data_IF_263261699632
#
_entry.id   IF_263261699632
#
_cell.length_a   1.000
_cell.length_b   1.000
_cell.length_c   1.000
_cell.angle_alpha   90.00
_cell.angle_beta   90.00
_cell.angle_gamma   90.00
#
_symmetry.space_group_name_H-M   'P 1'
#
loop_
_entity.id
_entity.type
_entity.pdbx_description
1 polymer ?
#
# COMPACT_ATOMS: atom_id res chain seq x y z
N UNK A 1 19.59 6.86 -6.73
CA UNK A 1 19.87 5.43 -5.52
C UNK A 1 17.95 5.84 -5.13
N UNK A 2 17.03 4.79 -4.76
CA UNK A 2 15.97 4.66 -4.70
C UNK A 2 15.90 4.02 -2.99
N UNK A 3 15.75 4.82 -1.84
CA UNK A 3 15.68 4.16 -0.56
C UNK A 3 14.69 3.86 -0.24
N UNK A 4 14.09 2.66 -0.35
CA UNK A 4 13.08 1.85 0.17
C UNK A 4 13.09 1.92 1.89
N UNK A 5 12.47 2.61 2.29
CA UNK A 5 12.30 1.91 3.98
C UNK A 5 11.14 1.35 4.57
N UNK A 6 11.03 0.92 4.97
CA UNK A 6 10.05 -0.29 5.29
C UNK A 6 10.39 -0.26 6.71
N UNK A 7 9.33 -0.24 7.63
CA UNK A 7 9.34 0.05 9.20
C UNK A 7 8.44 -1.03 9.46
N UNK A 8 9.00 -2.22 10.27
CA UNK A 8 8.79 -3.65 10.76
C UNK A 8 7.85 -2.95 12.21
N UNK A 9 6.77 -3.14 12.66
CA UNK A 9 6.22 -3.50 13.71
C UNK A 9 5.95 -4.01 14.45
N UNK A 10 6.32 -4.66 15.91
CA UNK A 10 6.11 -5.88 16.36
C UNK A 10 5.05 -5.50 17.88
N UNK A 11 4.09 -5.98 17.65
CA UNK A 11 3.07 -5.80 18.99
C UNK A 11 2.27 -7.12 19.09
N UNK A 12 2.35 -7.60 20.51
CA UNK A 12 1.58 -8.98 20.75
C UNK A 12 2.37 -9.87 19.97
N UNK A 13 3.57 -9.64 19.46
CA UNK A 13 3.93 -11.53 18.91
C UNK A 13 3.97 -11.09 17.83
N UNK A 14 2.99 -9.63 17.09
CA UNK A 14 2.89 -10.19 15.46
C UNK A 14 3.92 -9.20 15.04
N UNK A 15 4.30 -9.62 13.53
CA UNK A 15 5.09 -8.22 12.98
C UNK A 15 4.18 -7.79 11.52
N UNK A 16 4.59 -6.51 11.51
CA UNK A 16 3.64 -5.65 10.38
C UNK A 16 4.77 -5.13 9.98
N UNK A 17 4.48 -4.93 8.66
CA UNK A 17 5.29 -4.15 7.87
C UNK A 17 4.22 -2.92 7.16
N UNK A 18 4.86 -1.87 7.43
CA UNK A 18 4.28 -0.31 7.00
C UNK A 18 4.97 -0.24 5.50
N UNK A 19 4.43 -0.27 4.81
CA UNK A 19 4.33 0.40 3.32
C UNK A 19 3.79 1.53 2.91
N UNK A 20 4.59 3.01 2.95
CA UNK A 20 3.67 4.42 2.73
C UNK A 20 4.32 4.59 0.87
N UNK A 21 2.86 5.10 0.76
CA UNK A 21 2.41 5.46 -0.64
C UNK A 21 2.00 7.26 -0.45
N UNK A 22 3.00 7.78 -0.41
CA UNK A 22 2.50 9.17 -0.66
C UNK A 22 3.24 10.24 -1.64
N UNK A 23 2.77 9.35 -2.57
CA UNK A 23 3.36 10.34 -3.95
C UNK A 23 2.47 9.71 -5.36
N UNK A 24 2.13 10.32 -6.27
CA UNK A 24 1.52 10.00 -7.50
C UNK A 24 1.92 8.48 -8.23
N UNK A 25 0.75 8.06 -8.62
CA UNK A 25 1.11 6.09 -8.21
C UNK A 25 1.46 5.99 -9.88
N UNK A 26 2.89 5.57 -10.24
CA UNK A 26 3.51 5.54 -11.23
C UNK A 26 4.71 4.42 -11.01
N UNK A 27 5.92 4.61 -12.01
CA UNK A 27 6.88 3.38 -11.91
C UNK A 27 7.78 3.35 -10.71
N UNK A 28 7.97 4.65 -10.24
CA UNK A 28 8.56 4.48 -8.75
C UNK A 28 7.89 4.03 -7.72
N UNK A 29 6.78 4.52 -7.69
CA UNK A 29 5.38 4.05 -6.49
C UNK A 29 5.37 2.42 -6.79
N UNK A 30 5.25 2.11 -7.78
CA UNK A 30 5.02 0.65 -8.19
C UNK A 30 6.21 -0.30 -7.86
N UNK A 31 7.17 0.46 -8.12
CA UNK A 31 8.32 -0.37 -7.55
C UNK A 31 9.46 -0.49 -6.25
N UNK A 32 8.60 0.87 -5.71
CA UNK A 32 8.25 0.63 -4.02
C UNK A 32 7.95 -0.41 -3.68
N UNK A 33 6.40 -0.58 -3.98
CA UNK A 33 5.28 -1.44 -3.55
C UNK A 33 5.99 -2.57 -3.78
N UNK A 34 6.71 -3.06 -5.07
CA UNK A 34 7.02 -4.20 -5.51
C UNK A 34 7.98 -4.76 -4.67
N UNK A 35 9.04 -3.83 -4.52
CA UNK A 35 10.07 -4.21 -2.96
C UNK A 35 9.56 -4.39 -1.98
N UNK A 36 8.79 -4.06 -1.51
CA UNK A 36 8.13 -3.59 -0.13
C UNK A 36 7.63 -5.26 0.52
N UNK A 37 6.91 -5.49 -0.44
CA UNK A 37 5.95 -6.58 -0.36
C UNK A 37 7.02 -7.71 -0.28
N UNK A 38 7.98 -7.66 -1.39
CA UNK A 38 9.22 -8.93 -1.54
C UNK A 38 10.26 -8.67 0.06
N UNK A 39 9.99 -7.98 0.49
CA UNK A 39 11.42 -7.52 1.67
C UNK A 39 10.13 -8.16 2.87
N UNK A 40 8.66 -7.86 2.85
CA UNK A 40 7.70 -8.27 3.57
C UNK A 40 7.28 -9.98 3.86
N UNK A 41 7.72 -10.48 2.50
CA UNK A 41 7.67 -11.79 2.39
C UNK A 41 8.94 -12.40 3.12
N UNK A 42 9.90 -11.88 2.92
CA UNK A 42 11.05 -12.69 3.17
C UNK A 42 11.13 -12.91 5.04
N UNK A 43 10.66 -11.02 5.61
CA UNK A 43 10.80 -10.91 7.24
C UNK A 43 9.66 -12.33 7.79
N UNK A 44 8.53 -12.66 7.13
CA UNK A 44 7.54 -13.59 7.55
C UNK A 44 7.06 -12.80 8.37
N UNK A 45 6.06 -11.52 7.61
CA UNK A 45 5.39 -10.64 8.47
C UNK A 45 4.08 -11.34 8.64
N UNK A 46 3.33 -10.99 9.43
CA UNK A 46 1.55 -11.42 9.86
C UNK A 46 0.84 -10.70 9.28
N UNK A 47 1.35 -9.32 8.51
CA UNK A 47 0.62 -8.41 7.96
C UNK A 47 1.01 -7.43 7.28
N UNK A 48 1.02 -6.55 6.02
CA UNK A 48 1.33 -5.68 5.58
C UNK A 48 0.28 -4.36 5.76
N UNK A 49 0.17 -3.09 6.26
CA UNK A 49 -0.06 -2.14 6.61
C UNK A 49 0.19 -0.81 5.29
N UNK A 50 -0.70 -0.65 4.24
CA UNK A 50 -0.16 0.16 3.30
C UNK A 50 -1.02 1.31 3.41
N UNK A 51 0.19 2.09 4.02
CA UNK A 51 -0.43 3.58 4.07
C UNK A 51 -0.59 4.48 2.85
N UNK A 52 -1.88 4.64 2.87
CA UNK A 52 -1.54 5.65 1.57
C UNK A 52 -2.02 6.95 1.64
N UNK A 53 -1.36 8.06 0.31
CA UNK A 53 -1.55 9.18 0.69
C UNK A 53 -1.03 9.57 -0.68
N UNK A 54 -2.37 9.66 -1.89
CA UNK A 54 -1.92 9.98 -3.32
C UNK A 54 -3.54 10.32 -3.85
N UNK A 55 -3.17 11.29 -4.99
CA UNK A 55 -4.45 11.92 -5.52
C UNK A 55 -4.17 10.66 -7.11
N UNK A 56 -3.72 10.43 -7.33
CA UNK A 56 -3.67 8.90 -8.57
C UNK A 56 -2.53 9.17 -9.43
N UNK A 57 -3.07 8.94 -9.99
CA UNK A 57 -1.94 8.22 -10.92
C UNK A 57 -2.35 8.02 -12.52
N UNK A 58 -0.89 6.67 -13.05
CA UNK A 58 -1.76 5.92 -13.75
C UNK A 58 -2.17 4.57 -14.01
N UNK A 59 -3.16 4.05 -14.43
CA UNK A 59 -4.18 3.14 -14.36
C UNK A 59 -3.23 1.69 -14.77
N UNK A 60 -2.53 1.82 -15.28
CA UNK A 60 -1.47 0.90 -15.72
C UNK A 60 -0.55 0.22 -14.26
N UNK A 61 -0.31 1.49 -14.29
CA UNK A 61 0.83 0.77 -12.35
C UNK A 61 -0.27 0.61 -11.50
N UNK A 62 -1.17 1.21 -11.50
CA UNK A 62 -2.48 0.85 -10.65
C UNK A 62 -3.12 -0.29 -10.79
N UNK A 63 -2.87 -1.08 -11.77
CA UNK A 63 -3.08 -2.21 -12.11
C UNK A 63 -2.36 -3.22 -11.53
N UNK A 64 -1.51 -2.79 -11.91
CA UNK A 64 -0.12 -3.51 -11.34
C UNK A 64 0.15 -3.54 -10.21
N UNK A 65 0.12 -2.97 -9.28
CA UNK A 65 -0.30 -2.94 -7.68
C UNK A 65 -1.46 -3.35 -7.32
N UNK A 66 -2.19 -3.38 -7.93
CA UNK A 66 -4.04 -4.15 -6.93
C UNK A 66 -3.28 -5.54 -7.58
N UNK A 67 -2.97 -6.13 -8.52
CA UNK A 67 -2.49 -7.14 -8.88
C UNK A 67 -1.55 -7.96 -8.14
N UNK A 68 -0.39 -7.44 -7.24
CA UNK A 68 0.72 -7.86 -6.75
C UNK A 68 0.00 -7.63 -5.36
N UNK A 69 -1.09 -6.64 -5.00
CA UNK A 69 -1.48 -6.89 -3.52
C UNK A 69 -2.51 -8.09 -3.25
N UNK A 70 -3.35 -7.91 -4.42
CA UNK A 70 -4.59 -9.41 -4.58
C UNK A 70 -3.73 -10.81 -4.33
N UNK A 71 -2.06 -10.96 -5.31
CA UNK A 71 -1.39 -12.42 -4.99
C UNK A 71 -0.38 -11.96 -3.86
N UNK A 72 -0.25 -11.36 -2.67
CA UNK A 72 0.46 -11.21 -1.95
C UNK A 72 -0.67 -12.29 -0.81
N UNK A 73 0.31 -13.07 0.36
CA UNK A 73 -0.48 -14.96 0.63
C UNK A 73 -0.40 -14.00 2.21
N UNK A 74 -0.46 -12.96 1.96
CA UNK A 74 -0.03 -12.14 4.02
C UNK A 74 -1.65 -11.04 3.89
N UNK A 75 -2.58 -10.68 4.56
CA UNK A 75 -3.59 -9.41 4.96
C UNK A 75 -2.60 -8.53 4.58
N UNK A 76 -3.41 -7.41 3.69
CA UNK A 76 -3.16 -5.98 3.39
C UNK A 76 -4.30 -5.30 4.12
N UNK A 77 -3.58 -4.20 5.16
CA UNK A 77 -4.48 -3.51 5.32
C UNK A 77 -4.41 -2.02 4.88
N UNK A 78 -5.56 -1.55 4.47
CA UNK A 78 -4.55 0.04 3.83
C UNK A 78 -5.44 0.77 4.46
N UNK A 79 -4.72 1.78 4.92
CA UNK A 79 -5.21 3.00 5.93
C UNK A 79 -5.01 4.20 4.90
N UNK A 80 -5.97 5.15 4.88
CA UNK A 80 -6.30 6.14 3.88
C UNK A 80 -5.94 7.20 4.65
N UNK A 81 -4.57 8.19 4.98
CA UNK A 81 -4.40 9.48 6.04
C UNK A 81 -5.35 10.42 5.18
N UNK A 82 -5.31 11.09 3.80
CA UNK A 82 -5.78 11.93 3.30
C UNK A 82 -6.21 11.66 2.29
N UNK A 83 -5.81 11.00 0.87
CA UNK A 83 -6.68 11.06 -0.32
C UNK A 83 -6.11 9.71 -0.76
N UNK A 84 -7.08 8.87 -0.81
CA UNK A 84 -6.90 7.67 -1.92
C UNK A 84 -7.57 8.12 -3.63
N UNK A 85 -7.24 8.87 -4.16
CA UNK A 85 -7.98 9.33 -5.58
C UNK A 85 -8.09 8.77 -6.73
N UNK A 86 -8.61 8.41 -7.42
CA UNK A 86 -8.57 8.01 -8.50
C UNK A 86 -7.91 6.39 -8.65
N UNK A 87 -6.97 6.32 -9.23
CA UNK A 87 -5.82 5.36 -8.71
C UNK A 87 -6.00 4.42 -7.93
N UNK A 88 -5.94 5.71 -6.88
CA UNK A 88 -5.34 5.37 -5.55
C UNK A 88 -6.36 4.55 -5.13
N UNK A 89 -7.56 4.48 -5.12
CA UNK A 89 -9.03 3.64 -5.31
C UNK A 89 -8.63 2.36 -5.49
N UNK A 90 -8.67 2.12 -7.11
CA UNK A 90 -8.03 0.95 -7.34
C UNK A 90 -7.39 0.01 -6.73
N UNK A 91 -6.12 0.56 -5.46
CA UNK A 91 -5.59 0.22 -4.93
C UNK A 91 -5.88 -0.56 -3.89
N UNK A 92 -7.03 0.43 -3.24
CA UNK A 92 -7.65 -0.04 -1.85
C UNK A 92 -8.46 -0.84 -2.48
N UNK A 93 -9.00 -1.27 -3.39
CA UNK A 93 -10.17 -2.59 -3.63
C UNK A 93 -9.66 -3.57 -3.43
N UNK A 94 -7.88 -3.67 -3.49
CA UNK A 94 -7.13 -4.77 -3.70
C UNK A 94 -7.31 -5.29 -2.04
N UNK A 95 -7.20 -4.44 -1.41
CA UNK A 95 -6.74 -4.74 0.11
C UNK A 95 -7.67 -5.49 0.98
N UNK A 96 -7.27 -6.27 2.35
CA UNK A 96 -8.22 -7.24 2.53
C UNK A 96 -9.19 -6.23 3.78
N UNK A 97 -8.55 -5.04 4.16
CA UNK A 97 -9.74 -3.85 4.91
C UNK A 97 -9.11 -2.70 4.79
N UNK A 98 -9.95 -1.55 4.77
CA UNK A 98 -9.58 -0.13 4.60
C UNK A 98 -9.99 0.50 5.86
N UNK A 99 -9.08 1.01 6.62
CA UNK A 99 -9.16 2.31 7.23
C UNK A 99 -9.08 3.63 6.69
N UNK A 100 -10.18 4.42 7.12
CA UNK A 100 -9.71 6.18 6.55
C UNK A 100 -9.55 7.18 8.10
N UNK A 101 -8.55 7.95 7.73
CA UNK A 101 -8.31 9.01 8.83
C UNK A 101 -9.58 9.65 8.54
N UNK A 102 -10.13 10.11 10.02
CA UNK A 102 -11.16 11.26 9.60
C UNK A 102 -11.13 12.56 8.77
N UNK A 103 -11.89 12.76 7.66
CA UNK A 103 -12.07 13.44 7.06
C UNK A 103 -11.15 13.10 5.57
N UNK A 104 -10.63 11.73 5.58
CA UNK A 104 -10.17 11.40 4.33
C UNK A 104 -10.94 10.88 3.48
N UNK A 105 -10.75 10.78 2.00
CA UNK A 105 -11.18 11.09 0.63
C UNK A 105 -10.93 9.62 0.02
N UNK A 106 -11.92 9.15 -0.57
CA UNK A 106 -11.49 7.72 -1.54
C UNK A 106 -12.47 8.34 -2.78
N UNK A 107 -12.10 7.66 -3.89
CA UNK A 107 -12.73 7.52 -5.05
C UNK A 107 -12.20 8.73 -6.12
N UNK A 108 -12.60 8.85 -7.02
CA UNK A 108 -12.54 10.00 -8.00
C UNK A 108 -12.89 11.26 -7.28
N UNK A 109 -11.73 12.45 -7.28
CA UNK A 109 -12.48 13.27 -7.67
C UNK A 109 -12.94 14.24 -7.97
#
# INVERSE_FOLDING_TARGET
MVCVSMLIAVAQNKKVAVINIETEIGSTSWRYLSKGLAMANDANVDAVLLHLNTYGGTVEHADSMRTAILNFKRPVVAFIDNNAASAGALIDIACDSIYMRQGANIGAA
#
